data_IF_477651054194
#
_entry.id   IF_477651054194
#
_cell.length_a   1.000
_cell.length_b   1.000
_cell.length_c   1.000
_cell.angle_alpha   90.00
_cell.angle_beta   90.00
_cell.angle_gamma   90.00
#
_symmetry.space_group_name_H-M   'P 1'
#
loop_
_entity.id
_entity.type
_entity.pdbx_description
1 polymer ?
#
# COMPACT_ATOMS: atom_id res chain seq x y z
N UNK A 1 -10.34 -1.44 -7.24
CA UNK A 1 -9.40 -1.71 -7.68
C UNK A 1 -9.19 -2.85 -6.94
N UNK A 2 -10.17 -4.45 -7.29
CA UNK A 2 -9.93 -5.85 -6.76
C UNK A 2 -10.65 -6.76 -8.24
N UNK A 3 -9.39 -7.45 -7.94
CA UNK A 3 -8.93 -8.13 -9.68
C UNK A 3 -8.29 -7.22 -10.25
N UNK A 4 -7.69 -6.74 -10.50
CA UNK A 4 -6.92 -6.12 -11.15
C UNK A 4 -4.95 -5.94 -11.26
N UNK A 5 -4.45 -6.58 -12.50
CA UNK A 5 -3.36 -7.05 -12.52
C UNK A 5 -2.64 -6.02 -12.94
N UNK A 6 -1.60 -5.56 -12.45
CA UNK A 6 -0.27 -4.65 -13.01
C UNK A 6 0.83 -5.09 -13.34
N UNK A 7 1.73 -4.51 -14.04
CA UNK A 7 2.88 -5.08 -14.60
C UNK A 7 3.75 -3.61 -14.65
N UNK A 8 4.71 -3.69 -14.00
CA UNK A 8 6.04 -2.42 -14.38
C UNK A 8 7.54 -3.33 -14.22
N UNK A 9 8.33 -3.14 -15.15
CA UNK A 9 9.39 -3.83 -15.11
C UNK A 9 10.28 -5.38 -14.95
N UNK A 10 9.11 -5.80 -15.29
CA UNK A 10 9.02 -7.42 -14.98
C UNK A 10 8.45 -8.40 -13.61
N UNK A 11 7.85 -7.07 -12.87
CA UNK A 11 7.20 -7.25 -11.33
C UNK A 11 5.64 -7.14 -11.95
N UNK A 12 5.07 -8.43 -11.88
CA UNK A 12 3.74 -8.50 -11.77
C UNK A 12 2.96 -8.47 -10.49
N UNK A 13 2.03 -7.71 -10.16
CA UNK A 13 1.68 -7.28 -9.22
C UNK A 13 -0.13 -7.61 -9.28
N UNK A 14 -0.65 -8.75 -8.64
CA UNK A 14 -1.78 -9.29 -8.56
C UNK A 14 -2.40 -8.85 -7.27
N UNK A 15 -3.71 -8.09 -7.89
CA UNK A 15 -4.61 -7.64 -6.17
C UNK A 15 -5.84 -8.40 -6.37
N UNK A 16 -5.63 -9.72 -6.23
CA UNK A 16 -6.74 -11.24 -5.89
C UNK A 16 -7.41 -10.74 -5.05
N UNK A 17 -8.71 -10.99 -4.74
CA UNK A 17 -9.54 -10.65 -3.57
C UNK A 17 -9.08 -11.19 -1.91
N UNK A 18 -8.44 -12.52 -2.51
CA UNK A 18 -7.49 -13.20 -1.56
C UNK A 18 -6.50 -12.61 -0.13
N UNK A 19 -5.91 -11.51 -1.30
CA UNK A 19 -5.09 -11.00 -0.39
C UNK A 19 -5.48 -9.60 -0.05
N UNK A 20 -6.49 -8.93 -0.34
CA UNK A 20 -7.31 -7.40 -0.46
C UNK A 20 -8.59 -7.48 -0.11
N UNK A 21 -9.16 -9.04 -0.11
CA UNK A 21 -10.95 -8.44 0.74
C UNK A 21 -10.84 -8.49 1.99
N UNK A 22 -10.54 -6.94 2.36
CA UNK A 22 -10.17 -7.08 3.80
C UNK A 22 -11.73 -6.13 3.91
N UNK A 23 -12.12 -5.69 5.42
CA UNK A 23 -13.17 -4.95 5.59
C UNK A 23 -12.36 -3.70 5.26
N UNK A 24 -13.65 -2.61 4.27
CA UNK A 24 -13.71 -1.12 4.37
C UNK A 24 -13.16 -0.61 5.78
N UNK A 25 -12.14 0.18 5.84
CA UNK A 25 -11.44 0.85 6.97
C UNK A 25 -11.49 2.15 6.62
N UNK A 26 -11.76 3.33 7.26
CA UNK A 26 -11.51 4.43 7.60
C UNK A 26 -10.15 4.95 7.95
N UNK A 27 -9.38 6.39 7.47
CA UNK A 27 -7.78 6.83 8.03
C UNK A 27 -7.88 6.35 9.27
N UNK A 28 -8.57 6.40 9.71
CA UNK A 28 -7.88 6.40 11.01
C UNK A 28 -7.85 4.56 11.92
N UNK A 29 -8.34 4.21 11.52
CA UNK A 29 -8.22 2.77 11.38
C UNK A 29 -7.02 2.39 10.80
N UNK A 30 -6.94 2.64 9.33
CA UNK A 30 -5.29 2.22 8.73
C UNK A 30 -4.79 2.78 9.27
N UNK A 31 -3.46 4.12 9.28
CA UNK A 31 -2.48 4.70 10.32
C UNK A 31 -3.12 3.68 11.54
N UNK A 32 -3.78 3.23 12.58
CA UNK A 32 -3.57 2.88 13.40
C UNK A 32 -2.62 1.69 13.34
N UNK A 33 -3.30 0.90 11.81
CA UNK A 33 -3.05 -0.43 11.59
C UNK A 33 -1.14 -0.44 10.88
N UNK A 34 -0.98 0.57 10.25
CA UNK A 34 0.48 0.88 9.96
C UNK A 34 1.34 1.23 10.80
N UNK A 35 0.66 1.60 11.97
CA UNK A 35 1.93 2.22 13.59
C UNK A 35 1.87 1.04 13.84
N UNK A 36 1.17 0.15 14.11
CA UNK A 36 1.45 -1.37 15.16
C UNK A 36 2.08 -2.75 13.60
N UNK A 37 2.43 -1.83 12.86
CA UNK A 37 2.61 -3.02 11.09
C UNK A 37 4.75 -3.02 11.66
N UNK A 38 4.55 -4.44 11.07
CA UNK A 38 6.06 -4.55 11.30
C UNK A 38 7.04 -4.50 9.55
N UNK A 39 5.70 -4.86 8.89
CA UNK A 39 6.09 -5.07 7.54
C UNK A 39 4.41 -4.65 6.71
N UNK A 40 4.08 -3.18 5.88
CA UNK A 40 2.94 -3.32 5.12
C UNK A 40 2.85 -3.12 3.38
N UNK A 41 2.50 -3.54 3.10
CA UNK A 41 2.42 -3.39 1.49
C UNK A 41 1.08 -2.21 1.41
N UNK A 42 1.01 -1.40 0.48
CA UNK A 42 0.28 -0.86 0.30
C UNK A 42 0.15 0.10 -0.75
N UNK A 43 -1.31 -0.29 -1.49
CA UNK A 43 -1.36 0.21 -2.98
C UNK A 43 -2.51 0.61 -3.02
N UNK A 44 -2.62 1.85 -4.25
CA UNK A 44 -3.66 3.03 -4.42
C UNK A 44 -3.31 4.30 -3.82
N UNK A 45 -3.13 5.12 -4.83
CA UNK A 45 -3.37 6.68 -4.62
C UNK A 45 -3.60 7.27 -2.78
N UNK A 46 -4.68 6.87 -2.38
CA UNK A 46 -5.13 7.31 -1.27
C UNK A 46 -4.70 6.64 -0.31
N UNK A 47 -4.29 5.41 -0.29
CA UNK A 47 -3.80 4.52 0.84
C UNK A 47 -2.10 5.33 1.06
N UNK A 48 -1.65 5.23 -0.33
CA UNK A 48 0.13 5.10 -0.34
C UNK A 48 0.29 6.98 0.46
N UNK A 49 -0.98 8.00 0.21
CA UNK A 49 -0.58 9.20 0.43
C UNK A 49 -1.34 9.57 2.03
N UNK A 50 -1.89 8.68 2.31
CA UNK A 50 -2.06 8.36 4.04
C UNK A 50 -0.78 8.07 4.33
N UNK A 51 -0.42 7.08 4.24
CA UNK A 51 1.02 6.26 4.44
C UNK A 51 1.71 7.73 4.31
N UNK A 52 2.64 8.44 3.35
CA UNK A 52 3.56 9.18 3.47
C UNK A 52 2.74 10.26 4.05
N UNK A 53 1.85 11.37 4.59
CA UNK A 53 1.09 11.99 5.66
C UNK A 53 1.26 11.64 6.85
N UNK A 54 1.58 10.81 6.89
CA UNK A 54 1.38 10.33 8.61
C UNK A 54 2.98 9.87 8.97
N UNK A 55 4.04 9.95 8.07
CA UNK A 55 5.49 9.96 7.80
C UNK A 55 5.64 8.07 8.34
N UNK A 56 5.06 7.22 7.33
CA UNK A 56 5.03 5.51 7.64
C UNK A 56 5.89 5.54 6.24
N UNK A 57 5.62 6.39 5.01
CA UNK A 57 6.40 6.53 3.77
C UNK A 57 6.85 7.57 3.42
N UNK A 58 8.30 7.57 3.56
CA UNK A 58 8.80 8.88 2.40
C UNK A 58 8.37 8.92 0.91
N UNK A 59 7.83 10.04 0.87
CA UNK A 59 7.77 10.37 -0.79
C UNK A 59 8.66 9.92 -1.86
N UNK A 60 9.44 9.83 -1.50
CA UNK A 60 11.22 9.20 -2.37
C UNK A 60 10.51 7.92 -3.15
N UNK A 61 10.28 6.81 -1.91
CA UNK A 61 9.81 5.08 -2.06
C UNK A 61 8.55 4.81 -2.09
N UNK A 62 8.05 5.65 -2.85
CA UNK A 62 6.75 5.76 -3.59
C UNK A 62 6.60 5.39 -4.96
N UNK A 63 6.52 4.06 -5.76
CA UNK A 63 6.49 3.74 -6.97
C UNK A 63 5.14 3.90 -7.74
N UNK A 64 5.26 3.92 -8.66
CA UNK A 64 4.28 4.24 -9.83
C UNK A 64 4.29 3.11 -10.56
N UNK A 65 2.93 2.14 -10.36
CA UNK A 65 3.04 0.90 -11.07
C UNK A 65 1.41 0.54 -12.04
N UNK A 66 1.55 0.95 -13.64
CA UNK A 66 0.53 0.43 -14.02
C UNK A 66 -0.66 1.36 -14.30
N UNK A 67 -0.86 2.68 -13.57
CA UNK A 67 -1.64 3.67 -13.30
C UNK A 67 -2.45 2.96 -11.52
N UNK A 68 -1.34 3.18 -11.00
CA UNK A 68 -1.54 2.90 -9.16
C UNK A 68 -0.54 3.23 -8.48
N UNK A 69 -0.56 3.68 -7.32
CA UNK A 69 1.08 3.76 -6.74
C UNK A 69 0.62 2.85 -5.63
N UNK A 70 2.07 2.53 -5.37
CA UNK A 70 2.37 1.24 -4.64
C UNK A 70 3.38 1.77 -3.58
N UNK A 71 3.44 1.32 -1.99
CA UNK A 71 4.63 1.53 -1.37
C UNK A 71 4.67 0.69 -0.09
N UNK A 72 5.91 0.07 0.06
CA UNK A 72 6.39 -0.62 1.68
C UNK A 72 6.57 -0.38 2.50
N UNK A 73 6.04 -0.45 3.70
CA UNK A 73 6.51 -0.39 5.02
C UNK A 73 6.88 -1.09 5.43
N UNK A 74 8.71 -1.15 6.13
CA UNK A 74 9.58 -2.08 6.56
C UNK A 74 10.33 -1.30 7.81
N UNK A 75 9.86 -2.23 9.00
CA UNK A 75 10.59 -1.77 10.77
C UNK A 75 11.50 -3.07 10.63
N UNK A 76 12.88 -2.61 10.96
CA UNK A 76 13.56 -3.20 10.98
C UNK A 76 13.74 -2.83 12.77
N UNK A 77 13.42 -3.69 13.54
CA UNK A 77 13.70 -3.99 15.19
C UNK A 77 15.37 -3.76 15.74
#
# INVERSE_FOLDING_TARGET
MLGESFENDGVTFEVTEEFYDGEPADEERVVASLARARVANIVGSRSVDLAVEHGFVEETNVLDVGGTTHAQLVRLG
#
